data_IF_942806963051
#
_entry.id   IF_942806963051
#
_cell.length_a   1.000
_cell.length_b   1.000
_cell.length_c   1.000
_cell.angle_alpha   90.00
_cell.angle_beta   90.00
_cell.angle_gamma   90.00
#
_symmetry.space_group_name_H-M   'P 1'
#
loop_
_entity.id
_entity.type
_entity.pdbx_description
1 polymer ?
#
# COMPACT_ATOMS: atom_id res chain seq x y z
N UNK A 1 7.76 -1.27 2.42
CA UNK A 1 7.61 0.50 1.92
C UNK A 1 6.60 0.61 3.36
N UNK A 2 6.51 1.74 3.52
CA UNK A 2 5.61 2.05 5.41
C UNK A 2 4.37 2.21 4.58
N UNK A 3 3.09 1.94 4.75
CA UNK A 3 1.79 2.78 4.84
C UNK A 3 1.60 3.47 6.26
N UNK A 4 1.16 4.94 6.31
CA UNK A 4 0.47 5.60 7.25
C UNK A 4 -1.04 5.15 7.68
N UNK A 5 -1.52 5.07 8.83
CA UNK A 5 -3.05 5.69 9.00
C UNK A 5 -3.16 7.16 8.71
N UNK A 6 -4.48 7.58 8.89
CA UNK A 6 -5.09 9.03 8.46
C UNK A 6 -4.32 9.57 9.63
N UNK A 7 -3.57 9.55 11.15
CA UNK A 7 -3.20 9.74 11.90
C UNK A 7 -1.58 10.09 11.64
N UNK A 8 -1.19 9.37 10.53
CA UNK A 8 0.45 9.79 10.04
C UNK A 8 1.34 8.74 10.86
N UNK A 9 0.80 7.87 11.58
CA UNK A 9 1.50 6.70 12.29
C UNK A 9 1.51 5.65 11.42
N UNK A 10 2.62 5.00 11.72
CA UNK A 10 3.11 3.75 10.66
C UNK A 10 1.83 2.21 11.34
N UNK A 11 1.26 2.63 9.98
CA UNK A 11 0.05 1.48 10.27
C UNK A 11 0.90 -0.24 9.60
N UNK A 12 1.18 -0.26 8.86
CA UNK A 12 2.29 -1.49 8.36
C UNK A 12 3.01 -1.12 7.49
N UNK A 13 3.73 -2.07 7.88
CA UNK A 13 5.37 -2.23 7.30
C UNK A 13 5.54 -3.23 6.15
N UNK A 14 5.51 -3.18 4.76
CA UNK A 14 5.72 -4.55 3.54
C UNK A 14 7.22 -4.44 3.74
N UNK A 15 7.70 -5.43 4.05
CA UNK A 15 8.78 -5.97 4.00
C UNK A 15 9.21 -6.78 2.42
N UNK A 16 7.71 -7.60 1.92
CA UNK A 16 8.30 -8.32 0.74
C UNK A 16 6.88 -8.40 0.21
N UNK A 17 7.41 -8.33 -1.43
CA UNK A 17 5.87 -8.81 -2.08
C UNK A 17 6.58 -9.70 -3.09
N UNK A 18 5.89 -11.11 -3.68
CA UNK A 18 6.46 -12.16 -4.55
C UNK A 18 5.04 -12.66 -5.25
N UNK A 19 5.57 -13.55 -6.00
CA UNK A 19 4.82 -14.13 -6.57
C UNK A 19 4.63 -15.80 -5.82
N UNK A 20 3.24 -16.31 -5.82
CA UNK A 20 3.32 -17.71 -5.35
C UNK A 20 3.30 -18.30 -6.54
N UNK A 21 3.84 -19.57 -7.08
CA UNK A 21 3.89 -20.87 -7.83
C UNK A 21 1.98 -21.16 -8.33
N UNK A 22 1.13 -20.32 -7.75
CA UNK A 22 -0.51 -20.71 -8.29
C UNK A 22 -0.87 -19.10 -8.49
N UNK A 23 -0.21 -18.50 -9.10
CA UNK A 23 -0.45 -17.17 -9.59
C UNK A 23 -1.19 -16.20 -8.76
N UNK A 24 -0.84 -16.51 -7.04
CA UNK A 24 -1.07 -15.39 -5.92
C UNK A 24 -0.17 -13.92 -5.57
N UNK A 25 -0.20 -12.83 -5.15
CA UNK A 25 0.66 -11.83 -4.89
C UNK A 25 0.92 -11.65 -3.29
N UNK A 26 1.83 -12.52 -3.14
CA UNK A 26 2.13 -12.44 -1.63
C UNK A 26 2.43 -11.18 -1.29
N UNK A 27 2.32 -10.84 -0.42
CA UNK A 27 2.38 -9.43 0.26
C UNK A 27 2.62 -10.23 2.05
N UNK A 28 3.83 -9.59 2.36
CA UNK A 28 4.13 -10.06 3.73
C UNK A 28 4.69 -8.60 4.17
N UNK A 29 4.36 -8.85 5.48
CA UNK A 29 4.67 -7.10 6.17
C UNK A 29 4.60 -7.59 7.64
N UNK A 30 5.05 -6.25 8.72
CA UNK A 30 4.57 -6.52 10.27
C UNK A 30 3.33 -5.18 10.50
N UNK A 31 2.45 -5.75 11.37
CA UNK A 31 0.98 -4.65 10.85
C UNK A 31 1.32 -3.72 12.77
N UNK A 32 1.12 -2.89 12.69
CA UNK A 32 1.30 -1.89 14.26
C UNK A 32 3.22 -2.27 14.55
N UNK A 33 4.27 -2.52 13.69
CA UNK A 33 5.35 -3.00 14.12
C UNK A 33 5.82 -4.46 14.40
N UNK A 34 4.91 -5.15 14.66
CA UNK A 34 5.33 -6.21 15.70
C UNK A 34 4.41 -7.13 14.92
N UNK A 35 3.15 -7.27 14.58
CA UNK A 35 1.96 -8.44 14.14
C UNK A 35 2.59 -8.99 12.54
N UNK A 36 2.89 -9.97 12.62
CA UNK A 36 3.62 -10.70 10.91
C UNK A 36 1.98 -11.26 10.65
N UNK A 37 1.93 -10.46 9.12
CA UNK A 37 0.74 -10.89 8.40
C UNK A 37 1.55 -10.98 7.14
N UNK A 38 0.46 -12.25 6.53
CA UNK A 38 0.96 -12.68 5.10
C UNK A 38 -0.26 -12.63 4.86
N UNK A 39 -0.64 -11.21 3.45
CA UNK A 39 -1.49 -11.24 2.71
C UNK A 39 -1.56 -11.88 1.21
N UNK A 40 -2.39 -12.45 0.85
CA UNK A 40 -2.65 -13.71 -0.29
C UNK A 40 -3.40 -12.44 -1.35
N UNK A 41 -3.36 -12.33 -2.33
CA UNK A 41 -4.01 -11.68 -2.89
C UNK A 41 -4.12 -12.72 -4.46
N UNK A 42 -5.61 -13.04 -5.25
CA UNK A 42 -5.75 -13.59 -5.91
C UNK A 42 -6.14 -12.72 -7.49
N UNK A 43 -5.78 -13.11 -8.31
CA UNK A 43 -5.87 -12.98 -9.65
C UNK A 43 -6.92 -12.09 -9.53
N UNK A 44 -8.24 -12.58 -8.84
CA UNK A 44 -9.50 -12.09 -9.20
C UNK A 44 -9.55 -10.62 -8.26
N UNK A 45 -9.17 -10.66 -7.47
CA UNK A 45 -9.04 -9.94 -6.03
C UNK A 45 -8.19 -8.35 -6.93
N UNK A 46 -7.20 -8.66 -7.93
CA UNK A 46 -5.94 -8.06 -8.12
C UNK A 46 -6.60 -7.20 -9.57
N UNK A 47 -8.03 -8.09 -10.41
CA UNK A 47 -8.86 -7.32 -11.06
C UNK A 47 -9.77 -6.63 -10.53
N UNK A 48 -10.43 -6.72 -9.60
CA UNK A 48 -10.95 -6.22 -8.77
C UNK A 48 -10.44 -4.36 -8.00
N UNK A 49 -9.44 -5.05 -7.74
CA UNK A 49 -8.18 -3.75 -6.90
C UNK A 49 -7.89 -2.63 -7.91
N UNK A 50 -7.95 -2.98 -9.56
CA UNK A 50 -7.62 -2.45 -10.81
C UNK A 50 -9.11 -1.81 -11.32
N UNK A 51 -10.30 -2.36 -10.95
CA UNK A 51 -11.45 -1.91 -11.01
C UNK A 51 -12.17 -0.72 -9.82
N UNK A 52 -10.96 -1.03 -8.81
CA UNK A 52 -11.32 0.33 -7.78
C UNK A 52 -10.72 1.82 -8.44
N UNK A 53 -9.53 1.88 -9.25
CA UNK A 53 -8.62 2.52 -9.61
C UNK A 53 -9.90 3.23 -10.57
N UNK A 54 -9.77 4.49 -10.37
CA UNK A 54 -10.71 5.67 -11.01
C UNK A 54 -9.72 6.08 -12.00
N UNK A 55 -9.83 6.84 -13.68
CA UNK A 55 -9.38 7.59 -14.13
C UNK A 55 -8.70 8.63 -13.66
N UNK A 56 -9.05 9.60 -12.32
CA UNK A 56 -8.72 10.33 -11.21
C UNK A 56 -7.46 9.78 -10.40
N UNK A 57 -7.30 8.51 -10.04
CA UNK A 57 -6.55 7.91 -9.22
C UNK A 57 -4.99 7.20 -10.31
N UNK A 58 -5.82 7.20 -11.26
CA UNK A 58 -4.59 6.39 -12.20
C UNK A 58 -3.92 7.89 -12.35
N UNK A 59 -4.43 8.87 -12.77
CA UNK A 59 -3.70 9.95 -13.38
C UNK A 59 -2.63 10.26 -12.32
N UNK A 60 -3.41 10.52 -11.12
CA UNK A 60 -2.43 10.58 -9.92
C UNK A 60 -1.21 9.60 -8.95
N UNK A 61 -1.47 8.42 -9.78
CA UNK A 61 -0.60 7.51 -9.62
C UNK A 61 0.59 8.01 -10.90
N UNK A 62 0.17 8.21 -11.94
CA UNK A 62 0.79 8.78 -13.07
C UNK A 62 1.45 10.22 -12.62
N UNK A 63 1.28 10.94 -11.89
CA UNK A 63 1.90 11.97 -11.31
C UNK A 63 3.01 11.76 -10.26
N UNK A 64 1.79 10.79 -9.40
CA UNK A 64 2.96 10.22 -8.15
C UNK A 64 4.50 10.40 -8.23
N UNK A 65 4.89 9.87 -9.45
CA UNK A 65 6.34 9.58 -9.82
C UNK A 65 7.13 10.77 -10.20
N UNK A 66 6.30 11.66 -10.39
CA UNK A 66 7.13 13.24 -10.52
C UNK A 66 7.03 14.44 -9.80
N UNK A 67 6.38 13.61 -8.75
CA UNK A 67 5.83 15.13 -7.76
C UNK A 67 6.91 14.50 -6.43
N UNK A 68 8.00 15.27 -6.27
CA UNK A 68 9.05 15.37 -5.20
C UNK A 68 8.06 15.30 -3.77
N UNK A 69 8.28 14.32 -3.59
CA UNK A 69 8.23 13.25 -1.94
C UNK A 69 8.22 14.82 -0.67
N UNK A 70 7.53 15.60 -0.57
CA UNK A 70 7.20 16.22 0.57
C UNK A 70 6.51 15.51 1.41
N UNK A 71 7.26 15.53 2.60
CA UNK A 71 6.31 14.08 4.19
C UNK A 71 5.49 15.12 4.05
N UNK A 72 4.30 13.83 4.75
CA UNK A 72 3.03 14.49 5.09
C UNK A 72 3.37 15.26 6.11
N UNK A 73 3.53 17.03 6.26
CA UNK A 73 3.00 17.69 7.20
C UNK A 73 2.25 17.25 8.60
N UNK A 74 2.86 16.91 9.11
CA UNK A 74 2.28 16.85 10.95
C UNK A 74 1.15 17.40 11.04
N UNK A 75 -0.22 17.40 11.04
CA UNK A 75 -1.20 17.66 11.05
C UNK A 75 -1.67 17.89 13.09
N UNK A 76 -1.33 19.47 13.33
CA UNK A 76 -0.60 19.52 14.84
C UNK A 76 -1.29 18.27 15.94
N UNK A 77 -0.46 18.09 16.56
CA UNK A 77 -0.93 17.89 18.51
C UNK A 77 -1.63 19.22 18.59
N UNK A 78 -2.86 18.43 18.73
CA UNK A 78 -3.67 19.61 19.67
C UNK A 78 -4.29 18.64 21.09
#
# INVERSE_FOLDING_TARGET
MKLLDNTGKELMTVSKIEADERNYLVVRGKIFGAMPMTAKLSPEEARAALKLLNARTIWFLLTIWFRSAKPPKKKGAK
#
